data_IF_579447893103
#
_entry.id   IF_579447893103
#
_cell.length_a   1.000
_cell.length_b   1.000
_cell.length_c   1.000
_cell.angle_alpha   90.00
_cell.angle_beta   90.00
_cell.angle_gamma   90.00
#
_symmetry.space_group_name_H-M   'P 1'
#
loop_
_entity.id
_entity.type
_entity.pdbx_description
1 polymer ?
#
# COMPACT_ATOMS: atom_id res chain seq x y z
N UNK A 1 50.41 15.56 -26.04
CA UNK A 1 50.86 14.05 -25.83
C UNK A 1 49.72 13.39 -25.57
N UNK A 2 49.69 12.64 -26.90
CA UNK A 2 49.08 11.05 -26.69
C UNK A 2 48.10 10.56 -25.04
N UNK A 3 47.28 9.89 -25.05
CA UNK A 3 46.44 9.13 -26.72
C UNK A 3 45.13 8.52 -26.18
N UNK A 4 43.97 8.39 -26.46
CA UNK A 4 42.75 7.33 -26.68
C UNK A 4 43.16 6.21 -26.29
N UNK A 5 41.94 6.06 -25.80
CA UNK A 5 40.82 4.31 -25.64
C UNK A 5 39.51 4.80 -25.73
N UNK A 6 38.91 4.44 -27.01
CA UNK A 6 37.65 4.19 -27.43
C UNK A 6 37.16 2.57 -26.78
N UNK A 7 36.18 2.71 -26.59
CA UNK A 7 35.19 1.25 -26.13
C UNK A 7 34.10 1.42 -25.97
N UNK A 8 33.24 1.72 -27.24
CA UNK A 8 31.46 1.36 -27.08
C UNK A 8 30.91 0.00 -26.48
N UNK A 9 29.75 0.31 -26.35
CA UNK A 9 29.21 -1.20 -25.37
C UNK A 9 27.54 -0.31 -25.33
N UNK A 10 26.92 -0.82 -26.77
CA UNK A 10 25.92 -0.72 -26.92
C UNK A 10 25.36 -2.20 -26.53
N UNK A 11 24.46 -1.98 -25.65
CA UNK A 11 23.58 -3.60 -25.14
C UNK A 11 22.24 -3.30 -25.28
N UNK A 12 21.51 -3.31 -25.96
CA UNK A 12 19.75 -3.32 -26.12
C UNK A 12 19.29 -5.02 -25.60
N UNK A 13 18.33 -4.91 -24.77
CA UNK A 13 17.72 -6.31 -24.31
C UNK A 13 16.16 -5.81 -25.19
N UNK A 14 15.96 -6.62 -25.81
CA UNK A 14 14.66 -7.37 -26.63
C UNK A 14 14.27 -8.57 -26.36
N UNK A 15 12.99 -8.69 -26.53
CA UNK A 15 11.95 -9.88 -26.51
C UNK A 15 11.68 -11.12 -25.78
N UNK A 16 10.75 -11.19 -24.97
CA UNK A 16 10.01 -12.23 -25.33
C UNK A 16 10.28 -13.71 -25.78
N UNK A 17 10.13 -14.67 -25.48
CA UNK A 17 10.32 -16.19 -25.89
C UNK A 17 9.08 -16.91 -25.12
N UNK A 18 8.24 -17.15 -26.28
CA UNK A 18 6.91 -18.04 -25.63
C UNK A 18 7.76 -19.74 -26.24
N UNK A 19 7.91 -20.58 -25.46
CA UNK A 19 8.26 -21.52 -26.34
C UNK A 19 6.99 -22.51 -26.35
N UNK A 20 7.20 -22.78 -28.07
CA UNK A 20 6.01 -23.97 -28.58
C UNK A 20 7.06 -25.32 -28.95
N UNK A 21 6.96 -25.70 -28.46
CA UNK A 21 7.29 -27.31 -28.57
C UNK A 21 6.55 -28.01 -29.61
N UNK A 22 7.07 -28.04 -30.52
CA UNK A 22 6.93 -28.59 -32.11
C UNK A 22 6.99 -30.59 -31.72
N UNK A 23 6.19 -31.24 -31.63
CA UNK A 23 5.91 -33.12 -31.51
C UNK A 23 5.41 -33.39 -32.71
N UNK A 24 6.20 -33.85 -34.29
CA UNK A 24 6.15 -34.89 -34.70
C UNK A 24 4.88 -35.66 -35.28
N UNK A 25 4.76 -35.82 -36.65
CA UNK A 25 3.98 -36.69 -37.35
C UNK A 25 3.75 -38.29 -37.33
N UNK A 26 2.30 -38.29 -37.50
CA UNK A 26 2.12 -39.96 -37.89
C UNK A 26 0.79 -39.77 -38.87
N UNK A 27 1.21 -40.91 -39.56
CA UNK A 27 0.23 -40.86 -41.36
C UNK A 27 -0.93 -41.18 -40.88
N UNK A 28 -2.34 -41.70 -41.47
CA UNK A 28 -3.52 -42.18 -41.46
C UNK A 28 -4.19 -43.43 -41.60
N UNK A 29 -5.25 -43.49 -40.63
CA UNK A 29 -6.29 -44.52 -40.35
C UNK A 29 -7.67 -44.05 -40.07
N UNK A 30 -8.52 -44.48 -41.04
CA UNK A 30 -9.61 -45.10 -41.50
C UNK A 30 -10.68 -44.52 -40.49
N UNK A 31 -12.15 -44.15 -41.29
CA UNK A 31 -13.19 -43.16 -40.34
C UNK A 31 -13.96 -44.52 -39.48
N UNK A 32 -13.63 -44.33 -38.57
CA UNK A 32 -14.65 -44.76 -37.58
C UNK A 32 -15.25 -44.17 -36.84
N UNK A 33 -16.63 -43.94 -37.35
CA UNK A 33 -18.07 -42.88 -37.19
C UNK A 33 -18.19 -43.05 -35.54
N UNK A 34 -17.54 -41.54 -34.55
CA UNK A 34 -17.79 -41.15 -33.75
C UNK A 34 -19.13 -40.52 -33.69
N UNK A 35 -20.10 -40.97 -33.27
CA UNK A 35 -21.46 -40.21 -32.66
C UNK A 35 -21.57 -38.99 -32.34
N UNK A 36 -21.94 -37.98 -33.27
CA UNK A 36 -21.55 -36.28 -32.23
C UNK A 36 -22.58 -36.62 -30.77
N UNK A 37 -21.98 -36.46 -29.82
CA UNK A 37 -22.44 -35.87 -29.02
C UNK A 37 -22.96 -34.59 -28.94
N UNK A 38 -23.92 -33.88 -28.57
CA UNK A 38 -24.11 -32.35 -28.21
C UNK A 38 -23.25 -31.93 -27.10
N UNK A 39 -22.29 -31.02 -27.26
CA UNK A 39 -21.56 -30.48 -26.47
C UNK A 39 -23.00 -29.77 -25.55
N UNK A 40 -22.99 -29.93 -24.12
CA UNK A 40 -23.55 -29.12 -23.77
C UNK A 40 -22.75 -27.94 -23.52
N UNK A 41 -23.53 -26.77 -23.40
CA UNK A 41 -22.97 -25.27 -22.93
C UNK A 41 -22.54 -25.47 -21.85
N UNK A 42 -21.17 -25.13 -22.16
CA UNK A 42 -20.35 -24.77 -20.29
C UNK A 42 -21.01 -23.59 -19.61
N UNK A 43 -20.83 -23.62 -18.33
CA UNK A 43 -21.93 -22.98 -17.56
C UNK A 43 -21.07 -21.65 -17.26
N UNK A 44 -21.62 -20.44 -18.16
CA UNK A 44 -20.80 -19.11 -17.36
C UNK A 44 -20.09 -18.85 -16.44
N UNK A 45 -19.27 -18.34 -16.31
CA UNK A 45 -18.61 -18.67 -14.64
C UNK A 45 -18.92 -17.20 -14.54
N UNK A 46 -19.63 -17.07 -13.36
CA UNK A 46 -20.21 -16.25 -12.80
C UNK A 46 -18.71 -15.05 -11.97
N UNK A 47 -19.58 -13.58 -12.53
CA UNK A 47 -18.36 -12.58 -11.73
C UNK A 47 -18.48 -12.82 -10.81
N UNK A 48 -17.77 -12.50 -9.64
CA UNK A 48 -17.83 -12.33 -8.33
C UNK A 48 -18.36 -11.32 -8.54
N UNK A 49 -19.30 -10.78 -7.07
CA UNK A 49 -20.24 -9.55 -6.81
C UNK A 49 -19.18 -9.21 -6.58
N UNK A 50 -19.42 -7.75 -6.60
CA UNK A 50 -18.39 -6.34 -5.66
C UNK A 50 -18.64 -6.27 -4.73
N UNK A 51 -17.22 -6.74 -3.65
CA UNK A 51 -17.40 -6.87 -2.00
C UNK A 51 -17.52 -5.41 -1.95
N UNK A 52 -19.00 -4.78 -1.34
CA UNK A 52 -19.17 -3.52 -0.56
C UNK A 52 -17.63 -3.36 0.44
N UNK A 53 -17.32 -2.15 0.18
CA UNK A 53 -16.26 -1.45 1.12
C UNK A 53 -17.22 -1.42 2.47
N UNK A 54 -17.13 -1.83 4.18
CA UNK A 54 -17.03 -1.50 4.98
C UNK A 54 -17.36 0.08 5.54
N UNK A 55 -19.07 0.41 5.98
CA UNK A 55 -19.35 1.46 6.20
C UNK A 55 -18.79 2.01 7.88
N UNK A 56 -18.07 2.45 8.18
CA UNK A 56 -17.93 2.61 9.78
C UNK A 56 -18.70 3.90 10.10
N UNK A 57 -19.42 4.03 11.39
CA UNK A 57 -20.15 4.93 12.11
C UNK A 57 -18.87 6.21 12.50
N UNK A 58 -19.71 7.56 12.72
CA UNK A 58 -19.03 8.61 12.97
C UNK A 58 -18.10 8.60 14.33
N UNK A 59 -18.98 7.70 15.18
CA UNK A 59 -18.29 7.51 16.93
C UNK A 59 -17.03 6.62 16.36
N UNK A 60 -17.18 5.73 15.35
CA UNK A 60 -15.74 4.56 15.36
C UNK A 60 -14.78 5.88 14.65
N UNK A 61 -15.47 6.51 13.64
CA UNK A 61 -14.46 6.99 12.47
C UNK A 61 -13.63 8.56 13.97
N UNK A 62 -14.11 9.11 14.72
CA UNK A 62 -13.77 9.92 16.18
C UNK A 62 -13.47 9.41 16.86
N UNK A 63 -13.43 7.81 17.27
CA UNK A 63 -12.41 7.32 18.53
C UNK A 63 -11.09 6.90 17.81
N UNK A 64 -10.54 6.64 16.50
CA UNK A 64 -9.85 6.48 15.42
C UNK A 64 -8.65 7.68 15.47
N UNK A 65 -9.48 8.69 14.70
CA UNK A 65 -8.69 10.21 14.76
C UNK A 65 -8.80 11.16 15.79
N UNK A 66 -9.56 10.74 17.08
CA UNK A 66 -9.06 11.44 17.85
C UNK A 66 -7.56 11.46 18.95
N UNK A 67 -6.98 10.55 19.06
CA UNK A 67 -5.44 10.60 19.07
C UNK A 67 -4.31 11.50 18.74
N UNK A 68 -4.73 11.82 16.93
CA UNK A 68 -4.02 12.28 16.25
C UNK A 68 -4.89 14.28 15.96
N UNK A 69 -6.19 14.13 16.52
CA UNK A 69 -7.16 14.97 15.71
C UNK A 69 -6.15 16.25 16.33
N UNK A 70 -5.60 16.43 17.21
CA UNK A 70 -5.02 18.33 17.54
C UNK A 70 -3.51 18.34 17.00
N UNK A 71 -3.82 17.60 16.00
CA UNK A 71 -2.38 17.83 14.98
C UNK A 71 -2.43 18.57 13.98
N UNK A 72 -1.68 19.64 13.51
CA UNK A 72 -1.47 20.24 11.88
C UNK A 72 -2.35 19.19 10.85
N UNK A 73 -2.99 20.08 10.43
CA UNK A 73 -3.66 19.68 8.96
C UNK A 73 -2.95 18.46 7.95
N UNK A 74 -1.95 19.43 7.39
CA UNK A 74 -0.60 18.94 7.00
C UNK A 74 -0.08 17.57 7.64
N UNK A 75 0.52 17.23 8.71
CA UNK A 75 0.59 16.35 9.62
C UNK A 75 -0.23 15.13 9.79
N UNK A 76 -1.66 15.36 9.78
CA UNK A 76 -2.48 14.42 9.84
C UNK A 76 -2.95 13.62 8.49
N UNK A 77 -2.79 14.74 7.10
CA UNK A 77 -3.06 14.00 6.29
C UNK A 77 -1.66 13.07 5.79
N UNK A 78 -0.54 13.75 6.77
CA UNK A 78 0.83 12.23 6.37
C UNK A 78 0.74 11.32 6.93
N UNK A 79 0.11 11.24 8.26
CA UNK A 79 -0.56 10.31 9.15
C UNK A 79 -1.61 9.46 8.26
N UNK A 80 -2.80 9.99 8.44
CA UNK A 80 -3.53 9.25 7.16
C UNK A 80 -3.26 8.70 6.05
N UNK A 81 -2.30 8.97 5.26
CA UNK A 81 -1.66 8.31 4.02
C UNK A 81 -0.34 6.96 4.13
N UNK A 82 0.45 7.46 5.48
CA UNK A 82 0.80 6.38 6.21
C UNK A 82 0.29 5.33 6.54
N UNK A 83 -0.95 5.56 7.49
CA UNK A 83 -1.65 4.19 7.67
C UNK A 83 -2.29 2.97 6.89
N UNK A 84 -2.71 3.75 5.39
CA UNK A 84 -2.43 2.69 4.30
C UNK A 84 -1.54 1.81 3.67
N UNK A 85 -0.71 2.45 4.68
CA UNK A 85 0.99 0.77 5.01
C UNK A 85 1.20 0.35 6.10
N UNK A 86 0.17 -0.52 6.77
CA UNK A 86 0.75 -0.60 8.29
C UNK A 86 1.72 -1.64 7.74
N UNK A 87 2.29 -2.83 7.25
CA UNK A 87 3.07 -3.39 7.07
C UNK A 87 4.66 -2.14 7.30
N UNK A 88 4.63 -1.24 6.23
CA UNK A 88 5.44 -0.27 6.59
C UNK A 88 5.84 0.15 7.68
N UNK A 89 4.66 0.98 8.23
CA UNK A 89 4.61 1.66 9.40
C UNK A 89 4.97 0.59 10.88
N UNK A 90 5.04 -0.49 10.57
CA UNK A 90 5.11 -1.37 12.29
C UNK A 90 6.87 -1.61 11.74
N UNK A 91 7.44 -1.59 10.31
CA UNK A 91 9.34 -2.01 10.28
C UNK A 91 9.68 -0.88 10.03
N UNK A 92 8.91 0.67 10.52
CA UNK A 92 9.65 2.13 10.39
C UNK A 92 9.46 2.56 11.74
N UNK A 93 8.08 1.65 12.80
CA UNK A 93 7.64 2.31 14.27
C UNK A 93 9.53 1.28 15.02
N UNK A 94 9.66 0.27 14.24
CA UNK A 94 10.66 -0.78 14.61
C UNK A 94 12.28 0.21 15.08
N UNK A 95 12.23 0.33 13.55
CA UNK A 95 13.64 1.28 13.00
C UNK A 95 13.60 2.64 14.14
N UNK A 96 12.55 3.49 14.28
CA UNK A 96 12.92 4.59 14.65
C UNK A 96 13.22 4.23 16.65
N UNK A 97 12.37 2.74 17.25
CA UNK A 97 12.73 2.31 18.24
C UNK A 97 14.08 1.81 18.39
N UNK A 98 14.71 1.26 17.32
CA UNK A 98 16.03 1.19 17.24
C UNK A 98 17.26 1.98 17.26
N UNK A 99 16.98 3.14 16.52
CA UNK A 99 17.82 4.24 16.55
C UNK A 99 16.77 5.33 17.43
N UNK A 100 16.87 5.79 18.21
CA UNK A 100 16.29 6.75 19.13
C UNK A 100 17.10 8.18 18.91
N UNK A 101 17.99 8.30 18.80
CA UNK A 101 19.04 9.64 18.40
C UNK A 101 18.61 10.28 17.10
N UNK A 102 17.76 9.60 16.24
CA UNK A 102 17.27 10.01 14.93
C UNK A 102 15.96 10.11 14.98
N UNK A 103 15.99 11.48 14.20
CA UNK A 103 15.02 12.40 14.25
C UNK A 103 15.23 13.55 12.88
N UNK A 104 14.03 14.04 12.96
CA UNK A 104 14.12 15.32 11.85
C UNK A 104 14.25 14.43 10.18
N UNK A 105 15.25 15.56 9.78
CA UNK A 105 15.95 14.97 8.47
C UNK A 105 16.93 13.57 8.05
N UNK A 106 17.73 13.72 9.11
CA UNK A 106 18.78 12.81 9.35
C UNK A 106 17.91 11.55 9.22
N UNK A 107 16.96 11.56 10.00
CA UNK A 107 16.01 9.82 9.93
C UNK A 107 15.70 9.95 8.86
N UNK A 108 14.97 10.78 8.00
CA UNK A 108 14.68 10.49 6.85
C UNK A 108 15.47 9.99 5.59
N UNK A 109 16.93 10.72 5.53
CA UNK A 109 17.84 10.15 4.53
C UNK A 109 18.53 8.82 5.39
N UNK A 110 18.23 8.84 6.49
CA UNK A 110 18.73 7.29 6.88
C UNK A 110 18.16 6.56 6.19
N UNK A 111 16.76 6.21 6.31
CA UNK A 111 15.82 5.75 5.95
C UNK A 111 15.80 5.32 4.31
N UNK A 112 16.13 6.49 3.28
CA UNK A 112 16.10 6.30 1.95
C UNK A 112 15.86 5.27 1.12
N UNK A 113 16.34 4.77 1.77
CA UNK A 113 16.69 3.23 0.57
C UNK A 113 15.76 2.02 0.92
N UNK A 114 14.54 2.31 2.27
CA UNK A 114 14.08 1.24 2.57
C UNK A 114 13.06 1.25 1.75
N UNK A 115 11.77 0.09 0.99
CA UNK A 115 11.01 -0.11 0.58
C UNK A 115 9.97 0.30 0.92
N UNK A 116 9.81 1.20 1.66
CA UNK A 116 8.56 1.92 2.46
C UNK A 116 7.90 3.09 1.43
N UNK A 117 6.61 3.55 1.62
CA UNK A 117 5.78 4.36 0.91
C UNK A 117 6.61 5.70 0.91
N UNK A 118 6.47 6.57 0.64
CA UNK A 118 7.30 8.42 0.73
C UNK A 118 6.51 8.76 2.06
N UNK A 119 4.72 8.27 2.35
CA UNK A 119 4.34 8.87 3.31
C UNK A 119 5.19 8.31 5.02
N UNK A 120 5.07 6.91 4.80
CA UNK A 120 5.81 6.54 6.04
C UNK A 120 7.09 6.58 6.60
N UNK A 121 8.63 7.04 5.27
CA UNK A 121 9.68 7.66 5.41
C UNK A 121 9.54 8.75 5.85
N UNK A 122 8.68 9.80 5.50
CA UNK A 122 8.58 10.81 6.11
C UNK A 122 8.00 11.47 7.83
N UNK A 123 7.30 10.09 8.13
CA UNK A 123 6.86 10.36 9.51
C UNK A 123 8.39 9.31 10.56
N UNK A 124 9.37 8.93 9.82
CA UNK A 124 10.48 8.51 10.76
C UNK A 124 11.28 10.18 11.46
N UNK A 125 11.50 10.98 10.88
CA UNK A 125 11.62 12.43 11.78
C UNK A 125 10.54 12.37 13.04
N UNK A 126 9.72 12.01 13.08
CA UNK A 126 8.97 12.23 14.39
C UNK A 126 9.28 10.84 15.06
N UNK A 127 10.41 10.41 16.06
CA UNK A 127 9.85 9.50 16.88
C UNK A 127 9.06 9.04 17.75
N UNK A 128 8.88 10.37 18.47
CA UNK A 128 7.36 9.80 19.46
C UNK A 128 5.96 9.87 18.47
N UNK A 129 5.88 9.84 16.95
CA UNK A 129 4.66 9.24 16.52
C UNK A 129 4.95 8.40 16.06
N UNK A 130 6.34 7.79 15.47
CA UNK A 130 6.33 6.55 15.10
C UNK A 130 6.09 5.60 16.70
N UNK A 131 6.77 5.77 17.23
CA UNK A 131 6.45 4.94 18.90
C UNK A 131 4.54 4.87 19.33
N UNK A 132 3.83 5.84 19.22
CA UNK A 132 2.62 5.98 19.02
C UNK A 132 1.81 4.90 18.11
N UNK A 133 2.48 4.76 17.02
CA UNK A 133 1.73 4.13 15.75
C UNK A 133 1.87 2.58 16.00
N UNK A 134 3.41 2.39 16.57
CA UNK A 134 4.11 0.92 16.46
C UNK A 134 3.26 0.46 18.27
N UNK A 135 3.35 1.08 18.81
CA UNK A 135 2.32 0.74 20.00
C UNK A 135 0.77 0.19 19.80
N UNK A 136 0.11 0.06 18.23
CA UNK A 136 -0.90 0.12 18.62
C UNK A 136 -1.24 0.10 16.82
N UNK A 137 -0.47 -1.25 16.39
CA UNK A 137 -1.33 -1.71 15.27
C UNK A 137 -2.32 -1.79 14.84
N UNK A 138 -3.35 -2.49 15.34
CA UNK A 138 -4.83 -2.35 15.12
C UNK A 138 -5.07 -1.26 14.94
N UNK A 139 -4.89 -0.20 15.55
CA UNK A 139 -5.07 1.26 15.55
C UNK A 139 -4.84 2.04 13.94
N UNK A 140 -3.61 1.76 13.64
CA UNK A 140 -3.04 2.10 12.16
C UNK A 140 -3.59 1.44 10.84
N UNK A 141 -3.74 0.47 11.22
CA UNK A 141 -4.84 -0.49 10.64
C UNK A 141 -6.49 0.10 10.20
N UNK A 142 -6.74 0.19 11.34
CA UNK A 142 -8.42 0.62 11.19
C UNK A 142 -8.77 2.43 11.14
N UNK A 143 -7.49 2.86 11.26
CA UNK A 143 -7.27 4.49 10.67
C UNK A 143 -7.02 4.26 9.44
N UNK A 144 -6.05 3.50 8.59
CA UNK A 144 -6.39 3.33 7.19
C UNK A 144 -7.19 2.91 6.62
N UNK A 145 -7.73 1.86 6.80
CA UNK A 145 -9.32 1.29 6.37
C UNK A 145 -10.19 2.23 6.35
N UNK A 146 -10.32 3.16 7.41
CA UNK A 146 -11.36 4.11 7.81
C UNK A 146 -11.35 5.14 6.66
N UNK A 147 -9.71 5.71 6.49
CA UNK A 147 -9.04 6.64 5.19
C UNK A 147 -9.77 6.08 3.97
N UNK A 148 -9.25 4.79 4.14
CA UNK A 148 -9.57 4.02 2.21
C UNK A 148 -11.22 4.22 2.00
N UNK A 149 -11.95 3.90 2.67
CA UNK A 149 -13.26 4.01 2.98
C UNK A 149 -14.38 4.90 2.51
N UNK A 150 -13.52 5.98 3.73
CA UNK A 150 -14.64 7.09 3.75
C UNK A 150 -13.47 8.80 4.79
N UNK A 151 -12.96 8.71 3.24
CA UNK A 151 -11.59 9.84 3.85
C UNK A 151 -12.51 11.25 3.91
N UNK A 152 -13.65 11.48 2.94
CA UNK A 152 -13.92 13.08 3.68
C UNK A 152 -14.78 12.68 5.40
N UNK A 153 -14.93 11.73 5.40
CA UNK A 153 -15.86 11.34 7.32
C UNK A 153 -14.67 11.76 8.13
N UNK A 154 -13.26 10.90 7.64
CA UNK A 154 -12.19 11.09 8.32
C UNK A 154 -11.72 12.34 8.56
N UNK A 155 -11.49 13.26 7.68
CA UNK A 155 -11.12 14.47 7.37
C UNK A 155 -12.10 15.56 8.53
N UNK A 156 -13.65 15.10 7.94
CA UNK A 156 -14.48 15.75 8.91
C UNK A 156 -14.28 15.36 10.40
N UNK A 157 -13.92 14.29 10.56
CA UNK A 157 -13.83 14.72 12.65
C UNK A 157 -12.55 14.82 12.94
N UNK A 158 -11.63 14.69 12.63
CA UNK A 158 -10.32 16.02 12.57
C UNK A 158 -10.97 17.33 13.05
N UNK A 159 -11.32 17.70 11.80
CA UNK A 159 -12.03 18.89 11.98
C UNK A 159 -13.33 19.05 12.81
N UNK A 160 -14.17 18.15 13.25
CA UNK A 160 -14.77 18.58 14.46
C UNK A 160 -14.45 18.31 15.97
N UNK A 161 -13.45 17.27 15.87
CA UNK A 161 -12.74 17.07 17.70
C UNK A 161 -12.24 18.58 17.45
N UNK A 162 -11.18 19.23 16.52
CA UNK A 162 -10.59 20.44 16.80
C UNK A 162 -11.39 21.53 17.22
N UNK A 163 -12.72 21.44 16.73
CA UNK A 163 -13.54 22.63 17.21
C UNK A 163 -14.20 22.48 18.30
N UNK A 164 -14.23 20.87 19.19
CA UNK A 164 -14.88 20.60 20.28
C UNK A 164 -13.69 20.93 21.02
N UNK A 165 -12.42 20.67 20.88
CA UNK A 165 -11.16 21.16 22.04
C UNK A 165 -11.14 22.56 22.13
N UNK A 166 -11.28 23.53 21.31
CA UNK A 166 -11.66 24.89 20.77
C UNK A 166 -12.92 25.73 22.24
N UNK A 167 -13.99 24.66 22.11
CA UNK A 167 -14.58 25.14 23.06
C UNK A 167 -14.49 24.80 24.55
N UNK A 168 -13.82 23.50 25.20
CA UNK A 168 -13.60 22.73 26.14
C UNK A 168 -12.36 23.49 26.85
N UNK A 169 -11.98 24.37 26.03
CA UNK A 169 -10.55 25.25 26.86
C UNK A 169 -9.34 24.17 26.64
N UNK A 170 -8.98 23.69 25.57
CA UNK A 170 -7.57 22.86 25.30
C UNK A 170 -6.94 24.45 24.98
#
# INVERSE_FOLDING_TARGET
>A
PHLLVLLCSAGLFAASGVMFVKGRATEPAAPAAAAQQPAAPAPAAAQPAPVAAPTYTAAQIDQWVAPIALYPDALLSQILMAATYPANVIQAAQWSKDNPKMEGDAAIQAVAGQPWDPSVKSLVAFPQLMSLMGANPPWVQNLGDAFLAQPKDVMDSGQRLRALAQKTGA
#
